data_IF_935395798197
#
_entry.id   IF_935395798197
#
_cell.length_a   1.000
_cell.length_b   1.000
_cell.length_c   1.000
_cell.angle_alpha   90.00
_cell.angle_beta   90.00
_cell.angle_gamma   90.00
#
_symmetry.space_group_name_H-M   'P 1'
#
loop_
_entity.id
_entity.type
_entity.pdbx_description
1 polymer ?
#
# COMPACT_ATOMS: atom_id res chain seq x y z
N UNK A 1 1.31 5.47 -28.53
CA UNK A 1 1.44 6.03 -26.89
C UNK A 1 1.80 5.34 -26.46
N UNK A 2 3.02 5.26 -25.65
CA UNK A 2 3.60 4.12 -24.15
C UNK A 2 2.72 4.26 -23.55
N UNK A 3 1.84 3.82 -22.45
CA UNK A 3 1.33 3.52 -21.26
C UNK A 3 2.03 4.02 -19.81
N UNK A 4 1.78 4.62 -18.91
CA UNK A 4 2.85 4.85 -17.83
C UNK A 4 3.43 3.48 -17.41
N UNK A 5 4.38 3.06 -16.78
CA UNK A 5 4.89 1.90 -16.08
C UNK A 5 4.14 1.97 -14.61
N UNK A 6 3.28 0.96 -14.07
CA UNK A 6 2.36 1.27 -12.65
C UNK A 6 3.11 0.78 -11.75
N UNK A 7 3.85 1.22 -10.89
CA UNK A 7 4.47 0.58 -9.83
C UNK A 7 4.01 0.91 -8.60
N UNK A 8 3.39 -0.50 -7.56
CA UNK A 8 2.70 -0.14 -6.30
C UNK A 8 4.30 -0.54 -5.28
N UNK A 9 4.71 0.23 -4.28
CA UNK A 9 5.19 -0.27 -2.86
C UNK A 9 4.11 -0.46 -1.97
N UNK A 10 4.28 -1.81 -1.36
CA UNK A 10 3.43 -2.50 -0.62
C UNK A 10 4.22 -3.03 0.85
N UNK A 11 3.66 -3.12 1.86
CA UNK A 11 4.44 -3.72 3.42
C UNK A 11 3.81 -2.84 4.30
N UNK A 12 4.39 -3.56 5.35
CA UNK A 12 3.81 -2.79 6.59
C UNK A 12 4.24 -2.00 6.88
N UNK A 13 4.15 -1.03 8.20
CA UNK A 13 4.23 -0.06 8.73
C UNK A 13 5.77 0.11 8.83
N UNK A 14 6.34 1.22 8.90
CA UNK A 14 7.75 1.12 9.06
C UNK A 14 9.23 0.55 8.10
N UNK A 15 8.66 0.41 7.25
CA UNK A 15 9.27 -0.74 6.14
C UNK A 15 9.95 0.01 5.28
N UNK A 16 9.73 1.37 5.19
CA UNK A 16 10.66 2.19 4.24
C UNK A 16 9.91 2.22 3.04
N UNK A 17 9.10 2.34 2.76
CA UNK A 17 8.08 2.42 1.24
C UNK A 17 8.38 4.15 1.30
N UNK A 18 7.84 4.85 1.55
CA UNK A 18 7.81 6.31 1.68
C UNK A 18 9.39 6.85 1.22
N UNK A 19 10.50 6.19 1.65
CA UNK A 19 11.57 6.69 1.54
C UNK A 19 12.13 5.92 -0.10
N UNK A 20 11.71 4.69 0.10
CA UNK A 20 12.27 4.31 -1.16
C UNK A 20 11.38 4.43 -2.55
N UNK A 21 9.88 4.84 -2.14
CA UNK A 21 9.01 5.69 -3.29
C UNK A 21 10.01 6.82 -4.05
N UNK A 22 10.36 7.95 -2.94
CA UNK A 22 11.30 9.00 -2.68
C UNK A 22 12.26 8.71 -3.75
N UNK A 23 12.97 8.11 -3.50
CA UNK A 23 14.58 7.42 -3.65
C UNK A 23 14.64 7.12 -5.50
N UNK A 24 13.44 6.06 -5.66
CA UNK A 24 13.03 5.67 -6.85
C UNK A 24 12.70 6.82 -7.52
N UNK A 25 11.58 7.98 -7.18
CA UNK A 25 11.25 9.41 -8.11
C UNK A 25 12.42 9.55 -8.43
N UNK A 26 13.68 10.04 -7.66
CA UNK A 26 14.65 11.14 -7.82
C UNK A 26 15.29 10.21 -8.83
N UNK A 27 15.63 8.71 -8.69
CA UNK A 27 16.68 8.73 -9.20
C UNK A 27 16.13 8.11 -11.09
N UNK A 28 15.13 7.83 -11.36
CA UNK A 28 13.63 7.95 -12.25
C UNK A 28 13.98 9.69 -13.34
N UNK A 29 13.73 10.39 -12.33
CA UNK A 29 13.80 12.10 -12.75
C UNK A 29 15.24 12.18 -12.94
N UNK A 30 16.13 11.90 -12.50
CA UNK A 30 17.65 11.99 -12.83
C UNK A 30 17.91 11.30 -14.41
N UNK A 31 16.98 10.78 -14.90
CA UNK A 31 17.52 9.91 -16.20
C UNK A 31 16.31 10.77 -16.92
N UNK A 32 15.87 11.85 -17.03
CA UNK A 32 14.68 12.80 -17.54
C UNK A 32 13.43 11.60 -17.62
N UNK A 33 13.33 11.14 -16.61
CA UNK A 33 11.35 10.63 -16.59
C UNK A 33 10.94 11.42 -15.94
N UNK A 34 9.59 11.70 -16.58
CA UNK A 34 8.37 12.20 -16.12
C UNK A 34 7.70 11.09 -14.83
N UNK A 35 7.84 11.13 -13.52
CA UNK A 35 7.94 10.45 -12.44
C UNK A 35 6.30 11.09 -11.45
N UNK A 36 5.02 10.23 -11.70
CA UNK A 36 3.77 10.79 -11.06
C UNK A 36 4.05 9.83 -9.22
N UNK A 37 4.04 10.63 -8.31
CA UNK A 37 3.71 9.85 -6.69
C UNK A 37 2.80 9.90 -5.69
N UNK A 38 2.18 9.24 -5.60
CA UNK A 38 0.97 9.16 -4.93
C UNK A 38 1.11 8.11 -3.78
N UNK A 39 0.04 8.25 -2.15
CA UNK A 39 -0.12 7.23 -1.71
C UNK A 39 -2.14 7.15 -1.73
N UNK A 40 -1.54 6.00 -0.80
CA UNK A 40 -3.74 5.33 -0.73
C UNK A 40 -3.54 4.86 0.56
N UNK A 41 -4.30 5.39 0.95
CA UNK A 41 -5.54 6.52 0.78
C UNK A 41 -4.85 7.41 1.41
N UNK A 42 -4.60 8.54 0.06
CA UNK A 42 -4.21 10.02 0.31
C UNK A 42 -5.08 10.76 1.43
N UNK A 43 -4.75 10.75 2.68
CA UNK A 43 -5.34 12.04 3.58
C UNK A 43 -4.90 13.05 3.74
N UNK A 44 -4.46 13.75 2.41
CA UNK A 44 -4.52 15.07 2.28
C UNK A 44 -5.62 15.92 1.86
N UNK A 45 -6.66 15.25 1.53
CA UNK A 45 -8.54 15.64 1.52
C UNK A 45 -8.96 15.40 2.45
N UNK A 46 -10.22 16.34 2.54
CA UNK A 46 -11.19 16.66 3.63
C UNK A 46 -12.36 15.30 3.52
N UNK A 47 -12.49 14.51 2.35
CA UNK A 47 -13.38 13.23 2.16
C UNK A 47 -12.69 12.00 2.69
N UNK A 48 -11.23 12.22 2.39
CA UNK A 48 -10.24 10.92 2.61
C UNK A 48 -9.77 10.94 4.31
N UNK A 49 -10.06 12.33 4.88
CA UNK A 49 -9.61 12.56 6.18
C UNK A 49 -11.19 12.06 6.68
N UNK A 50 -12.44 12.40 6.54
CA UNK A 50 -13.56 12.27 6.83
C UNK A 50 -13.40 10.42 7.20
N UNK A 51 -13.48 9.77 6.29
CA UNK A 51 -13.88 8.46 5.99
C UNK A 51 -12.36 7.90 6.89
N UNK A 52 -11.39 7.95 6.91
CA UNK A 52 -10.38 7.62 7.56
C UNK A 52 -11.22 7.44 9.16
N UNK A 53 -10.97 9.06 9.39
CA UNK A 53 -12.17 9.32 11.04
C UNK A 53 -13.48 7.93 11.04
N UNK A 54 -13.99 7.66 10.13
CA UNK A 54 -15.38 6.57 10.42
C UNK A 54 -15.03 5.42 10.10
N UNK A 55 -13.90 5.15 9.62
CA UNK A 55 -13.09 3.52 9.15
C UNK A 55 -12.46 3.26 10.81
N UNK A 56 -11.83 4.47 11.09
CA UNK A 56 -11.28 3.79 12.79
C UNK A 56 -12.39 3.43 13.69
N UNK A 57 -13.01 5.05 13.48
CA UNK A 57 -14.35 4.46 14.90
C UNK A 57 -15.34 2.95 14.72
N UNK A 58 -15.00 2.55 13.62
CA UNK A 58 -16.15 1.37 13.12
C UNK A 58 -15.12 0.33 13.62
N UNK A 59 -13.94 0.75 13.54
CA UNK A 59 -12.47 -0.71 13.88
C UNK A 59 -13.02 -1.54 15.30
N UNK A 60 -13.11 -2.92 15.00
CA UNK A 60 -13.38 -3.81 15.64
C UNK A 60 -14.90 -3.60 16.21
N UNK A 61 -15.77 -3.15 16.09
CA UNK A 61 -16.90 -2.60 16.00
C UNK A 61 -18.16 -3.38 15.06
N UNK A 62 -17.54 -3.19 13.71
CA UNK A 62 -18.54 -3.50 12.88
C UNK A 62 -17.33 -3.55 11.35
N UNK A 63 -16.99 -4.82 10.87
CA UNK A 63 -15.63 -5.29 10.26
C UNK A 63 -16.42 -4.70 9.05
N UNK A 64 -17.54 -5.13 8.68
CA UNK A 64 -17.99 -5.04 7.46
C UNK A 64 -18.40 -3.43 7.18
N UNK A 65 -18.46 -2.66 7.69
CA UNK A 65 -18.44 -1.26 7.26
C UNK A 65 -17.75 -0.48 7.68
N UNK A 66 -16.44 -0.94 8.28
CA UNK A 66 -15.39 -0.24 8.39
C UNK A 66 -14.02 -0.95 6.77
N UNK A 67 -14.84 -2.52 6.57
CA UNK A 67 -14.21 -2.44 5.05
C UNK A 67 -14.58 -1.46 4.06
N UNK A 68 -16.16 -1.55 4.49
CA UNK A 68 -17.24 -0.56 3.37
C UNK A 68 -16.08 0.76 3.12
N UNK A 69 -16.08 1.48 4.38
CA UNK A 69 -15.34 2.43 4.73
C UNK A 69 -14.03 2.76 4.01
N UNK A 70 -13.32 1.76 4.42
CA UNK A 70 -11.89 1.51 3.63
C UNK A 70 -11.94 1.63 2.58
N UNK A 71 -12.33 0.70 1.70
CA UNK A 71 -12.78 0.64 0.00
C UNK A 71 -13.21 1.78 -0.68
N UNK A 72 -14.27 2.47 0.31
CA UNK A 72 -15.13 3.85 -0.37
C UNK A 72 -13.65 5.11 -0.17
N UNK A 73 -12.59 4.95 0.63
CA UNK A 73 -11.67 5.77 0.58
C UNK A 73 -11.03 5.29 -0.27
N UNK A 74 -10.06 4.15 -0.55
CA UNK A 74 -9.02 4.15 -1.65
C UNK A 74 -9.63 3.97 -2.93
N UNK A 75 -10.83 3.88 -2.97
CA UNK A 75 -11.75 3.90 -4.33
C UNK A 75 -11.57 5.12 -4.80
N UNK A 76 -12.60 6.27 -3.96
CA UNK A 76 -12.28 7.36 -4.10
C UNK A 76 -10.82 7.80 -4.74
N UNK A 77 -9.71 7.90 -4.21
CA UNK A 77 -8.38 7.77 -4.28
C UNK A 77 -7.97 7.21 -5.23
N UNK A 78 -8.25 6.15 -5.70
CA UNK A 78 -7.98 5.66 -6.77
C UNK A 78 -8.48 6.49 -8.20
N UNK A 79 -9.79 6.69 -8.19
CA UNK A 79 -10.33 7.75 -9.30
C UNK A 79 -9.97 9.10 -9.41
N UNK A 80 -9.55 9.24 -8.24
CA UNK A 80 -9.10 11.16 -8.63
C UNK A 80 -7.30 10.85 -8.73
N UNK A 81 -6.65 10.21 -8.27
CA UNK A 81 -5.13 10.23 -8.51
C UNK A 81 -4.18 9.41 -9.29
N UNK A 82 -4.67 8.05 -9.58
CA UNK A 82 -4.11 6.82 -9.85
C UNK A 82 -4.43 6.85 -11.57
N UNK A 83 -6.26 6.87 -11.67
CA UNK A 83 -6.41 6.38 -13.14
C UNK A 83 -6.22 7.11 -14.09
N UNK A 84 -6.79 8.74 -13.48
CA UNK A 84 -6.55 9.87 -14.52
C UNK A 84 -4.62 10.16 -14.91
N UNK A 85 -4.04 9.32 -14.36
CA UNK A 85 -2.62 9.36 -14.48
C UNK A 85 -1.90 8.35 -15.71
N UNK A 86 -2.78 7.25 -15.65
CA UNK A 86 -2.75 5.64 -15.67
C UNK A 86 -3.63 5.86 -17.53
N UNK A 87 -4.79 6.41 -17.86
CA UNK A 87 -5.52 6.16 -18.95
C UNK A 87 -5.53 7.93 -19.90
N UNK A 88 -4.77 8.81 -19.24
CA UNK A 88 -4.81 9.97 -20.15
C UNK A 88 -4.47 9.69 -21.24
N UNK A 89 -5.08 10.29 -22.50
CA UNK A 89 -4.02 10.02 -24.10
C UNK A 89 -3.23 11.03 -23.90
N UNK A 90 -2.84 11.89 -23.25
CA UNK A 90 -2.22 12.93 -23.14
C UNK A 90 -0.67 12.12 -21.99
N UNK A 91 -0.03 11.40 -22.14
CA UNK A 91 0.62 10.88 -21.05
C UNK A 91 1.57 11.95 -20.34
N UNK A 92 1.32 12.29 -19.02
CA UNK A 92 2.34 13.90 -18.62
C UNK A 92 3.23 12.63 -18.03
N UNK A 93 3.15 11.13 -17.61
CA UNK A 93 4.27 10.56 -16.76
C UNK A 93 4.68 9.46 -17.88
N UNK A 94 5.72 8.91 -17.64
CA UNK A 94 6.54 7.79 -17.74
C UNK A 94 6.26 6.36 -16.66
N UNK A 95 6.30 7.39 -15.79
CA UNK A 95 6.14 6.16 -14.07
C UNK A 95 4.83 6.67 -13.49
N UNK A 96 4.17 5.58 -13.38
CA UNK A 96 3.12 6.28 -11.72
C UNK A 96 3.33 5.44 -10.58
N UNK A 97 3.87 5.80 -9.63
CA UNK A 97 4.37 5.32 -8.36
C UNK A 97 3.33 5.09 -7.46
N UNK A 98 2.79 4.43 -6.57
CA UNK A 98 1.94 4.36 -5.31
C UNK A 98 2.68 3.70 -3.87
N UNK A 99 2.54 4.68 -3.13
CA UNK A 99 3.17 4.45 -1.87
C UNK A 99 1.40 3.48 -1.22
N UNK A 100 1.62 1.77 -1.16
CA UNK A 100 0.35 1.62 -1.18
C UNK A 100 -0.69 1.47 -2.55
N UNK A 101 -1.44 0.04 -2.35
CA UNK A 101 -2.67 0.18 -3.00
C UNK A 101 -4.05 -0.74 -2.27
N UNK A 102 -4.72 -1.37 -3.43
CA UNK A 102 -5.53 -2.41 -2.81
C UNK A 102 -5.22 -3.28 -1.83
N UNK A 103 -4.23 -3.80 -2.30
CA UNK A 103 -3.44 -4.72 -0.97
C UNK A 103 -3.09 -4.34 0.18
N UNK A 104 -2.96 -3.17 0.86
CA UNK A 104 -2.89 -2.84 2.16
C UNK A 104 -4.43 -2.66 2.53
N UNK A 105 -4.98 -2.74 1.76
CA UNK A 105 -6.62 -2.49 1.96
C UNK A 105 -7.52 -4.09 2.42
N UNK A 106 -7.00 -4.87 1.39
CA UNK A 106 -7.25 -6.51 1.96
C UNK A 106 -6.53 -6.68 3.43
N UNK A 107 -5.36 -6.39 3.45
CA UNK A 107 -4.61 -6.77 4.57
C UNK A 107 -4.87 -6.60 6.19
N UNK A 108 -5.28 -4.88 5.88
CA UNK A 108 -5.51 -4.43 7.19
C UNK A 108 -7.00 -4.65 7.60
N UNK A 109 -7.83 -4.58 6.40
CA UNK A 109 -9.65 -4.51 7.01
C UNK A 109 -10.23 -5.76 6.64
N UNK A 110 -9.58 -6.96 6.60
CA UNK A 110 -10.27 -8.14 6.38
C UNK A 110 -9.19 -9.59 7.31
N UNK A 111 -9.63 -9.92 8.25
CA UNK A 111 -9.01 -10.93 9.19
C UNK A 111 -8.95 -12.30 8.28
N UNK A 112 -7.57 -12.98 8.77
CA UNK A 112 -7.63 -14.31 7.86
C UNK A 112 -8.87 -15.13 7.70
N UNK A 113 -9.17 -15.67 6.72
CA UNK A 113 -10.49 -16.27 5.92
C UNK A 113 -10.78 -17.44 7.22
N UNK A 114 -11.34 -17.43 8.07
CA UNK A 114 -12.13 -18.60 9.28
C UNK A 114 -13.53 -17.99 8.79
N UNK A 115 -13.94 -17.47 8.18
CA UNK A 115 -15.25 -16.88 8.30
C UNK A 115 -15.87 -16.58 7.16
N UNK A 116 -16.55 -17.49 6.53
CA UNK A 116 -17.41 -17.69 5.46
C UNK A 116 -18.08 -16.31 4.61
N UNK A 117 -18.40 -15.21 6.07
CA UNK A 117 -19.02 -13.97 5.91
C UNK A 117 -18.16 -13.15 5.35
N UNK A 118 -16.92 -13.04 5.79
CA UNK A 118 -15.79 -12.43 5.20
C UNK A 118 -14.93 -12.58 4.24
N UNK A 119 -15.24 -13.60 3.48
CA UNK A 119 -14.53 -14.46 2.40
C UNK A 119 -15.84 -13.61 1.55
N UNK A 120 -17.10 -13.83 1.46
CA UNK A 120 -18.15 -13.57 0.77
C UNK A 120 -18.11 -11.61 0.80
N UNK A 121 -17.97 -11.05 1.62
CA UNK A 121 -17.31 -9.61 1.35
C UNK A 121 -16.21 -8.95 0.72
N UNK A 122 -14.81 -10.11 1.28
CA UNK A 122 -13.91 -9.62 0.56
C UNK A 122 -14.23 -9.88 -1.46
N UNK A 123 -14.92 -11.19 -1.85
CA UNK A 123 -15.14 -11.34 -3.49
C UNK A 123 -16.21 -10.63 -3.51
N UNK A 124 -17.13 -10.00 -2.79
CA UNK A 124 -17.73 -8.41 -2.96
C UNK A 124 -16.84 -7.80 -3.72
N UNK A 125 -15.98 -7.09 -3.15
CA UNK A 125 -15.32 -6.28 -3.48
C UNK A 125 -14.28 -6.61 -4.45
N UNK A 126 -14.04 -7.48 -4.68
CA UNK A 126 -13.04 -8.23 -5.74
C UNK A 126 -13.87 -8.07 -7.32
N UNK A 127 -14.85 -8.53 -6.88
CA UNK A 127 -15.74 -8.01 -7.95
C UNK A 127 -16.36 -6.83 -8.59
N UNK A 128 -16.67 -5.73 -7.36
CA UNK A 128 -16.30 -4.57 -7.80
C UNK A 128 -15.41 -3.96 -8.54
N UNK A 129 -13.75 -4.13 -8.24
CA UNK A 129 -12.67 -4.35 -8.85
C UNK A 129 -12.35 -4.58 -9.95
N UNK A 130 -13.22 -5.60 -10.16
CA UNK A 130 -12.83 -6.13 -11.42
C UNK A 130 -14.35 -5.47 -12.40
N UNK A 131 -15.44 -4.97 -11.80
CA UNK A 131 -16.62 -4.28 -12.58
C UNK A 131 -16.01 -3.54 -12.91
N UNK A 132 -15.62 -2.72 -12.17
CA UNK A 132 -14.90 -1.26 -12.24
C UNK A 132 -13.58 -1.23 -13.18
N UNK A 133 -13.26 -2.42 -13.92
CA UNK A 133 -11.82 -2.57 -14.13
C UNK A 133 -10.70 -1.98 -13.74
N UNK A 134 -10.48 -1.98 -12.83
CA UNK A 134 -9.24 -1.09 -11.85
C UNK A 134 -8.35 -1.67 -12.34
N UNK A 135 -7.28 -0.98 -12.37
CA UNK A 135 -5.46 -0.72 -13.72
C UNK A 135 -5.13 -1.98 -12.10
N UNK A 136 -4.46 -2.90 -12.98
CA UNK A 136 -3.62 -3.70 -12.03
C UNK A 136 -2.39 -3.13 -12.12
N UNK A 137 -1.40 -3.12 -11.09
CA UNK A 137 0.17 -2.37 -11.24
C UNK A 137 0.72 -3.50 -12.19
N UNK A 138 1.91 -2.84 -12.61
CA UNK A 138 2.63 -3.37 -13.47
C UNK A 138 3.52 -4.50 -12.68
N UNK A 139 3.96 -3.78 -11.50
CA UNK A 139 4.96 -4.71 -10.58
C UNK A 139 4.70 -4.29 -9.22
N UNK A 140 4.83 -5.43 -8.26
CA UNK A 140 4.46 -5.11 -6.79
C UNK A 140 6.29 -4.84 -6.21
N UNK A 141 6.70 -4.21 -5.38
CA UNK A 141 7.80 -4.28 -4.73
C UNK A 141 7.47 -3.82 -3.26
N UNK A 142 7.27 -5.59 -2.35
CA UNK A 142 6.48 -5.94 -1.11
C UNK A 142 7.85 -5.12 -0.32
N UNK A 143 8.23 -4.15 0.70
CA UNK A 143 8.97 -4.31 1.55
C UNK A 143 9.19 -4.97 2.65
N UNK A 144 9.90 -6.29 3.07
CA UNK A 144 9.64 -6.62 4.13
C UNK A 144 10.89 -6.58 5.05
N UNK A 145 10.16 -6.08 6.74
CA UNK A 145 11.59 -5.63 7.68
C UNK A 145 11.11 -6.67 8.67
N UNK A 146 11.90 -7.10 9.32
CA UNK A 146 11.82 -7.87 10.89
C UNK A 146 11.03 -6.99 12.17
N UNK A 147 10.16 -7.82 12.50
CA UNK A 147 8.99 -7.28 13.27
C UNK A 147 9.81 -6.44 14.52
N UNK A 148 10.61 -6.61 14.97
CA UNK A 148 11.73 -6.17 16.20
C UNK A 148 11.99 -4.93 15.40
N UNK A 149 12.90 -4.77 14.39
CA UNK A 149 13.07 -3.83 13.58
C UNK A 149 12.05 -2.63 13.10
N UNK A 150 10.66 -3.22 12.66
CA UNK A 150 9.98 -2.36 12.67
C UNK A 150 9.19 -1.55 13.48
N UNK A 151 9.38 -1.94 14.76
CA UNK A 151 8.53 -1.46 15.97
C UNK A 151 9.48 -0.38 16.64
N UNK A 152 10.60 -0.60 16.34
CA UNK A 152 12.00 0.69 16.77
C UNK A 152 11.87 1.21 15.53
N UNK A 153 11.48 1.45 14.23
CA UNK A 153 11.40 2.59 13.36
C UNK A 153 10.29 3.31 14.06
N UNK A 154 9.01 2.59 13.88
CA UNK A 154 7.41 3.86 14.22
C UNK A 154 8.06 3.80 15.92
N UNK A 155 8.27 3.38 16.70
CA UNK A 155 8.91 4.12 18.20
C UNK A 155 9.89 5.58 17.71
N UNK A 156 10.80 4.80 17.02
CA UNK A 156 11.78 6.49 16.65
C UNK A 156 10.82 7.92 15.69
N UNK A 157 9.97 7.23 14.78
CA UNK A 157 9.39 8.54 13.98
C UNK A 157 8.14 8.49 14.97
N UNK A 158 7.80 7.73 16.23
CA UNK A 158 6.57 8.99 17.20
C UNK A 158 6.97 9.89 17.92
N UNK A 159 8.29 9.18 18.66
CA UNK A 159 9.40 10.12 19.55
C UNK A 159 9.46 11.62 18.67
N UNK A 160 10.00 11.19 17.74
CA UNK A 160 10.28 12.53 16.44
C UNK A 160 9.09 13.28 16.47
N UNK A 161 8.37 12.73 16.03
CA UNK A 161 6.98 14.01 15.56
C UNK A 161 6.59 14.19 17.70
N UNK A 162 6.95 14.14 18.20
CA UNK A 162 6.82 14.75 19.60
C UNK A 162 5.31 13.70 20.11
N UNK A 163 4.78 12.44 19.60
CA UNK A 163 3.72 11.82 20.29
C UNK A 163 4.72 11.02 21.37
N UNK A 164 3.24 10.36 21.66
CA UNK A 164 3.47 9.69 23.07
C UNK A 164 2.74 7.98 22.41
N UNK A 165 3.88 7.03 22.96
CA UNK A 165 3.75 5.44 22.41
C UNK A 165 3.02 5.10 23.47
N UNK A 166 1.25 4.71 23.03
CA UNK A 166 0.11 4.41 23.97
C UNK A 166 0.65 2.62 23.59
N UNK A 167 0.60 1.84 25.28
CA UNK A 167 1.25 0.63 25.09
C UNK A 167 -0.52 -0.09 24.11
N UNK A 168 -1.35 0.24 24.12
CA UNK A 168 -2.01 -0.55 23.28
C UNK A 168 -1.90 -0.43 21.81
N UNK A 169 -1.19 0.33 21.58
CA UNK A 169 -1.12 0.35 19.73
C UNK A 169 0.43 -0.11 19.45
N UNK A 170 1.12 -0.81 20.83
CA UNK A 170 2.26 -1.54 20.46
C UNK A 170 2.24 -3.01 20.02
N UNK A 171 1.21 -3.68 21.09
CA UNK A 171 0.66 -4.95 20.44
C UNK A 171 0.17 -5.38 18.85
N UNK A 172 -0.62 -3.87 18.43
CA UNK A 172 -0.76 -4.11 16.43
C UNK A 172 0.66 -4.40 15.72
N UNK A 173 2.22 -4.30 16.57
CA UNK A 173 3.40 -4.30 16.22
C UNK A 173 4.13 -5.61 16.53
N UNK A 174 3.12 -6.51 17.48
CA UNK A 174 3.65 -7.56 17.64
C UNK A 174 4.34 -8.97 16.39
N UNK A 175 4.70 -9.89 16.96
CA UNK A 175 5.56 -10.71 16.10
C UNK A 175 4.82 -11.12 15.19
N UNK A 176 3.40 -12.07 16.26
CA UNK A 176 1.90 -12.39 15.22
C UNK A 176 1.48 -11.73 14.63
N UNK A 177 1.24 -10.56 15.21
CA UNK A 177 0.55 -9.76 14.29
C UNK A 177 1.00 -9.25 12.61
N UNK A 178 2.11 -9.40 12.80
CA UNK A 178 2.84 -9.27 11.72
C UNK A 178 3.02 -9.99 10.34
N UNK A 179 3.12 -11.20 10.99
CA UNK A 179 2.98 -12.78 10.61
C UNK A 179 1.81 -12.91 9.51
N UNK A 180 1.27 -12.71 10.39
CA UNK A 180 -0.77 -12.72 9.69
C UNK A 180 -1.01 -11.30 9.33
N UNK A 181 -0.56 -10.00 9.43
CA UNK A 181 -0.05 -8.88 8.15
C UNK A 181 0.40 -9.61 6.79
N UNK A 182 1.02 -9.78 6.76
CA UNK A 182 2.07 -10.85 5.79
C UNK A 182 1.38 -12.05 5.08
N UNK A 183 0.83 -12.69 5.32
CA UNK A 183 0.15 -13.80 5.23
C UNK A 183 -0.71 -13.38 4.23
N UNK A 184 -2.23 -12.29 5.13
CA UNK A 184 -3.09 -11.57 3.95
C UNK A 184 -2.60 -10.69 2.88
N UNK A 185 -1.02 -10.22 3.09
CA UNK A 185 -0.90 -9.37 1.76
C UNK A 185 -0.76 -10.61 0.19
N UNK A 186 0.32 -11.85 0.90
CA UNK A 186 0.86 -12.56 -0.09
C UNK A 186 -0.63 -13.34 -0.71
N UNK A 187 -2.00 -13.62 0.37
CA UNK A 187 -2.79 -13.87 -0.28
C UNK A 187 -3.75 -13.08 -1.34
N UNK A 188 -3.76 -11.48 -1.00
CA UNK A 188 -4.17 -10.96 -1.74
C UNK A 188 -3.15 -10.50 -3.52
N UNK A 189 -2.05 -10.57 -3.13
CA UNK A 189 -1.17 -10.70 -4.15
C UNK A 189 -1.51 -11.91 -4.99
N UNK A 190 -1.93 -13.12 -4.27
CA UNK A 190 -2.55 -14.41 -5.57
C UNK A 190 -3.75 -14.20 -5.66
N UNK A 191 -4.93 -13.35 -4.78
CA UNK A 191 -6.27 -13.33 -5.55
C UNK A 191 -6.86 -12.09 -6.37
N UNK A 192 -5.97 -10.69 -6.28
CA UNK A 192 -5.78 -10.07 -6.87
C UNK A 192 -4.68 -10.08 -8.23
N UNK A 193 -5.36 -9.87 -9.36
CA UNK A 193 -4.41 -10.57 -10.67
C UNK A 193 -3.29 -9.47 -10.61
N UNK A 194 -2.36 -9.73 -10.74
CA UNK A 194 -0.75 -8.89 -11.46
C UNK A 194 -0.90 -9.42 -12.41
N UNK A 195 -0.18 -8.49 -13.32
CA UNK A 195 0.26 -8.22 -14.48
C UNK A 195 1.63 -8.98 -15.07
N UNK A 196 2.85 -8.54 -13.94
CA UNK A 196 3.96 -9.19 -13.84
C UNK A 196 4.67 -10.01 -13.01
N UNK A 197 3.81 -9.90 -11.44
CA UNK A 197 4.43 -10.38 -10.36
C UNK A 197 4.64 -9.28 -9.77
N UNK A 198 5.55 -10.29 -7.52
CA UNK A 198 6.03 -9.46 -6.88
C UNK A 198 7.47 -9.76 -6.91
N UNK A 199 7.63 -8.73 -6.17
CA UNK A 199 8.70 -9.29 -5.57
C UNK A 199 9.15 -8.58 -3.78
N UNK A 200 9.50 -9.61 -2.72
CA UNK A 200 9.64 -9.33 -2.16
C UNK A 200 11.07 -8.57 -1.83
N UNK A 201 11.30 -7.33 -1.27
CA UNK A 201 12.30 -6.81 -1.00
C UNK A 201 12.80 -6.73 0.47
N UNK A 202 14.27 -7.02 0.71
CA UNK A 202 14.43 -6.74 2.44
C UNK A 202 14.46 -5.80 2.85
N UNK A 203 13.53 -4.70 3.62
CA UNK A 203 13.79 -3.37 4.10
C UNK A 203 14.94 -3.04 5.20
N UNK A 204 14.89 -4.19 5.56
CA UNK A 204 16.11 -4.22 7.00
C UNK A 204 17.45 -3.63 6.43
N UNK A 205 17.97 -3.38 7.16
CA UNK A 205 19.92 -2.45 6.50
C UNK A 205 19.59 -1.30 6.38
N UNK A 206 20.72 -1.56 5.18
CA UNK A 206 21.08 -0.14 4.79
C UNK A 206 20.07 0.40 3.75
N UNK A 207 19.73 1.70 3.43
CA UNK A 207 18.81 2.14 2.65
C UNK A 207 19.26 1.89 1.13
N UNK A 208 20.51 2.50 0.91
CA UNK A 208 21.44 2.35 -0.52
C UNK A 208 21.27 0.90 -0.96
N UNK A 209 21.67 -0.03 -0.64
CA UNK A 209 21.42 -1.61 -0.83
C UNK A 209 20.11 -1.63 -0.87
N UNK A 210 19.19 -1.68 -0.09
CA UNK A 210 17.49 -1.95 -0.27
C UNK A 210 16.76 -1.05 -1.66
N UNK A 211 17.38 0.00 -1.83
CA UNK A 211 17.14 0.73 -3.58
C UNK A 211 17.94 -0.12 -4.34
N UNK A 212 19.01 -0.12 -4.46
CA UNK A 212 20.17 -1.13 -5.50
C UNK A 212 18.65 -2.51 -6.17
N UNK A 213 18.70 -2.81 -5.33
CA UNK A 213 17.76 -4.39 -5.23
C UNK A 213 16.47 -4.28 -5.37
N UNK A 214 15.97 -2.70 -5.21
CA UNK A 214 14.35 -2.28 -6.15
C UNK A 214 14.59 -2.17 -7.66
N UNK A 215 16.15 -1.02 -7.89
CA UNK A 215 16.36 -0.96 -8.93
C UNK A 215 16.74 -2.05 -9.97
N UNK A 216 17.43 -2.75 -9.33
CA UNK A 216 17.81 -4.38 -10.47
C UNK A 216 16.60 -5.20 -10.51
N UNK A 217 15.59 -4.81 -9.77
CA UNK A 217 14.29 -5.99 -9.77
C UNK A 217 13.33 -4.90 -10.97
N UNK A 218 13.48 -3.78 -10.81
CA UNK A 218 12.61 -2.86 -11.74
C UNK A 218 13.16 -3.03 -13.11
N UNK A 219 14.74 -2.69 -13.36
CA UNK A 219 15.84 -2.47 -14.44
C UNK A 219 15.49 -1.49 -14.71
N UNK A 220 15.39 -0.14 -14.09
CA UNK A 220 15.78 0.83 -14.27
C UNK A 220 17.48 1.29 -13.53
#
# INVERSE_FOLDING_TARGET
MVEPRFIVFEGLDGSGKTTQVQLLKEHLESQGKRVYTTRMPDTSNRLSQALLKRTLELRKKDIYREAVMAFTMCFNDYLRNIEPKLTSKKPGYDYVITDRYFYSLFAYNFPLIDDVKVFNGFNGILGMLNKFNVICPDEIVFLNVDPKEQRRRIMEDTMRQGGDIDKANLDQYSIQHNEKMIERYLWAMEHFKLRLGYKMVSGAGNIEKTHESIKKFLKV
#
